data_IF_423052022030
#
_entry.id   IF_423052022030
#
_cell.length_a   1.000
_cell.length_b   1.000
_cell.length_c   1.000
_cell.angle_alpha   90.00
_cell.angle_beta   90.00
_cell.angle_gamma   90.00
#
_symmetry.space_group_name_H-M   'P 1'
#
loop_
_entity.id
_entity.type
_entity.pdbx_description
1 polymer ?
#
# COMPACT_ATOMS: atom_id res chain seq x y z
N UNK A 1 3.68 5.02 -13.96
CA UNK A 1 2.30 5.38 -14.38
C UNK A 1 1.85 3.58 -14.41
N UNK A 2 1.01 3.02 -13.84
CA UNK A 2 0.54 1.33 -14.41
C UNK A 2 -0.08 1.06 -15.40
N UNK A 3 1.12 -0.22 -16.17
CA UNK A 3 0.90 -0.13 -17.33
C UNK A 3 -0.46 -0.76 -17.64
N UNK A 4 -0.89 -0.68 -19.03
CA UNK A 4 -2.42 -1.67 -19.75
C UNK A 4 -2.40 -3.34 -19.15
N UNK A 5 -1.32 -3.92 -19.20
CA UNK A 5 -1.38 -4.74 -18.62
C UNK A 5 -1.36 -5.28 -16.93
N UNK A 6 -0.80 -4.57 -16.62
CA UNK A 6 -0.60 -4.39 -15.03
C UNK A 6 -2.09 -4.31 -14.39
N UNK A 7 -2.69 -3.30 -15.36
CA UNK A 7 -3.93 -3.14 -14.80
C UNK A 7 -5.04 -3.79 -14.78
N UNK A 8 -5.36 -4.84 -16.11
CA UNK A 8 -6.20 -6.03 -16.35
C UNK A 8 -5.40 -6.96 -15.65
N UNK A 9 -4.27 -7.29 -15.18
CA UNK A 9 -3.87 -8.44 -14.31
C UNK A 9 -4.86 -8.93 -13.03
N UNK A 10 -5.12 -7.90 -12.40
CA UNK A 10 -6.23 -8.57 -11.56
C UNK A 10 -7.14 -8.77 -11.43
N UNK A 11 -7.71 -8.24 -13.15
CA UNK A 11 -9.16 -9.04 -13.60
C UNK A 11 -8.96 -10.28 -14.21
N UNK A 12 -7.83 -10.94 -14.90
CA UNK A 12 -7.36 -11.83 -15.45
C UNK A 12 -8.54 -12.26 -16.47
N UNK A 13 -9.12 -13.60 -16.56
CA UNK A 13 -10.18 -14.52 -17.30
C UNK A 13 -11.67 -13.54 -17.76
N UNK A 14 -11.61 -12.53 -16.04
CA UNK A 14 -12.85 -11.80 -16.45
C UNK A 14 -13.10 -10.45 -16.83
N UNK A 15 -11.68 -9.93 -17.58
CA UNK A 15 -11.46 -9.01 -18.65
C UNK A 15 -12.26 -9.58 -20.10
N UNK A 16 -11.41 -10.68 -19.60
CA UNK A 16 -11.74 -11.21 -21.33
C UNK A 16 -13.02 -11.78 -21.85
N UNK A 17 -13.65 -12.72 -20.88
CA UNK A 17 -15.01 -13.14 -20.47
C UNK A 17 -16.28 -11.42 -20.43
N UNK A 18 -15.46 -10.23 -20.94
CA UNK A 18 -16.94 -9.41 -20.75
C UNK A 18 -16.85 -9.15 -22.39
N UNK A 19 -18.30 -8.26 -22.25
CA UNK A 19 -18.65 -8.16 -23.87
C UNK A 19 -17.71 -6.47 -23.91
N UNK A 20 -17.65 -6.52 -25.49
CA UNK A 20 -16.55 -5.55 -26.16
C UNK A 20 -17.39 -3.84 -25.81
N UNK A 21 -18.08 -3.51 -25.47
CA UNK A 21 -18.75 -2.52 -24.46
C UNK A 21 -18.22 -2.12 -23.30
N UNK A 22 -18.33 -3.46 -22.46
CA UNK A 22 -17.50 -3.52 -21.27
C UNK A 22 -16.12 -2.99 -20.74
N UNK A 23 -15.41 -3.86 -21.98
CA UNK A 23 -14.01 -4.09 -22.44
C UNK A 23 -13.46 -2.34 -22.55
N UNK A 24 -13.99 -1.70 -23.11
CA UNK A 24 -14.38 -0.62 -23.84
C UNK A 24 -14.15 0.46 -22.44
N UNK A 25 -15.10 0.75 -21.84
CA UNK A 25 -15.82 1.15 -20.63
C UNK A 25 -14.75 1.53 -19.61
N UNK A 26 -13.98 -0.19 -19.55
CA UNK A 26 -12.63 -0.48 -18.72
C UNK A 26 -11.67 0.16 -19.28
N UNK A 27 -11.61 -0.16 -20.04
CA UNK A 27 -10.33 0.86 -20.76
C UNK A 27 -10.51 2.61 -20.71
N UNK A 28 -11.41 2.55 -21.35
CA UNK A 28 -12.07 4.39 -20.79
C UNK A 28 -11.78 4.80 -19.55
N UNK A 29 -12.09 3.92 -18.14
CA UNK A 29 -11.83 4.45 -17.07
C UNK A 29 -10.41 4.53 -17.19
N UNK A 30 -10.08 3.55 -17.58
CA UNK A 30 -8.11 3.43 -17.29
C UNK A 30 -7.37 4.57 -17.80
N UNK A 31 -7.75 5.13 -18.47
CA UNK A 31 -7.06 6.18 -19.72
C UNK A 31 -7.75 7.49 -18.78
N UNK A 32 -8.68 8.06 -18.18
CA UNK A 32 -9.11 9.16 -17.70
C UNK A 32 -8.31 8.93 -15.61
N UNK A 33 -8.19 7.39 -15.39
CA UNK A 33 -8.19 7.38 -13.48
C UNK A 33 -6.46 7.01 -13.76
N UNK A 34 -6.12 6.51 -14.41
CA UNK A 34 -4.61 6.17 -14.40
C UNK A 34 -3.84 6.98 -15.06
N UNK A 35 -4.04 7.11 -16.71
CA UNK A 35 -3.02 7.84 -17.58
C UNK A 35 -3.45 9.16 -17.56
N UNK A 36 -4.55 9.79 -16.82
CA UNK A 36 -5.44 11.04 -16.31
C UNK A 36 -5.15 11.95 -17.30
N UNK A 37 -5.86 11.21 -18.75
CA UNK A 37 -6.09 11.99 -19.68
C UNK A 37 -7.94 12.58 -19.61
N UNK A 38 -7.64 13.92 -20.20
CA UNK A 38 -9.23 14.34 -20.03
C UNK A 38 -10.39 13.80 -20.55
N UNK A 39 -9.78 13.37 -21.94
CA UNK A 39 -10.44 12.67 -22.86
C UNK A 39 -9.57 11.98 -23.72
N UNK A 40 -10.29 10.78 -24.01
CA UNK A 40 -9.96 10.04 -25.32
C UNK A 40 -10.49 9.43 -26.47
N UNK A 41 -9.92 8.94 -27.60
CA UNK A 41 -9.90 8.59 -28.83
C UNK A 41 -10.44 6.95 -28.84
N UNK A 42 -10.44 6.60 -30.22
CA UNK A 42 -10.71 5.52 -30.61
C UNK A 42 -9.27 4.78 -31.07
N UNK A 43 -8.22 5.41 -30.99
CA UNK A 43 -6.51 5.62 -30.88
C UNK A 43 -6.03 4.84 -29.59
N UNK A 44 -6.54 5.50 -28.56
CA UNK A 44 -6.12 5.33 -27.54
C UNK A 44 -6.77 3.84 -26.87
N UNK A 45 -8.12 3.62 -26.85
CA UNK A 45 -8.56 2.18 -26.59
C UNK A 45 -8.12 1.12 -27.70
N UNK A 46 -7.76 1.61 -29.35
CA UNK A 46 -7.17 0.35 -29.51
C UNK A 46 -5.86 -0.05 -28.94
N UNK A 47 -4.76 1.17 -28.66
CA UNK A 47 -3.53 0.93 -28.23
C UNK A 47 -3.75 0.14 -26.48
N UNK A 48 -4.61 0.22 -26.06
CA UNK A 48 -5.01 -0.77 -24.50
C UNK A 48 -5.30 -1.87 -25.33
N UNK A 49 -6.20 -2.03 -26.08
CA UNK A 49 -6.17 -3.75 -26.23
C UNK A 49 -4.71 -4.07 -26.71
N UNK A 50 -3.94 -3.39 -27.51
CA UNK A 50 -2.44 -3.83 -27.95
C UNK A 50 -1.65 -4.62 -26.65
N UNK A 51 -1.94 -2.81 -26.37
CA UNK A 51 -0.85 -3.44 -24.69
C UNK A 51 -1.66 -4.41 -24.11
N UNK A 52 -2.52 -4.68 -24.15
CA UNK A 52 -3.37 -5.91 -22.92
C UNK A 52 -3.23 -7.56 -23.94
N UNK A 53 -2.32 -7.26 -25.11
CA UNK A 53 -2.80 -8.29 -25.60
C UNK A 53 -3.87 -9.04 -26.06
N UNK A 54 -5.11 -8.29 -25.91
CA UNK A 54 -6.50 -8.83 -26.44
C UNK A 54 -6.95 -8.47 -27.57
N UNK A 55 -7.60 -9.37 -28.30
CA UNK A 55 -8.41 -9.28 -29.49
C UNK A 55 -9.42 -7.91 -29.80
N UNK A 56 -8.89 -7.09 -30.12
CA UNK A 56 -9.79 -5.81 -30.45
C UNK A 56 -11.47 -6.12 -30.79
N UNK A 57 -12.40 -5.25 -30.50
CA UNK A 57 -13.44 -5.61 -31.50
C UNK A 57 -13.24 -5.01 -32.44
N UNK A 58 -14.50 -5.57 -33.36
CA UNK A 58 -14.02 -5.18 -34.69
C UNK A 58 -14.21 -4.29 -34.94
N UNK A 59 -15.09 -3.05 -34.31
CA UNK A 59 -15.19 -2.01 -34.47
C UNK A 59 -15.25 -0.92 -33.43
N UNK A 60 -14.62 -0.80 -33.01
CA UNK A 60 -14.28 0.28 -31.86
C UNK A 60 -15.11 1.48 -31.68
N UNK A 61 -14.60 2.11 -32.91
CA UNK A 61 -16.23 3.65 -33.62
C UNK A 61 -17.56 3.19 -33.57
N UNK A 62 -17.75 1.85 -33.89
CA UNK A 62 -19.44 1.76 -33.76
C UNK A 62 -19.51 1.00 -32.32
N UNK A 63 -18.30 0.51 -31.43
CA UNK A 63 -18.98 0.48 -29.90
C UNK A 63 -18.88 1.18 -29.31
N UNK A 64 -18.09 2.45 -29.49
CA UNK A 64 -18.16 3.69 -28.69
C UNK A 64 -19.53 4.79 -29.08
N UNK A 65 -19.79 4.52 -30.35
CA UNK A 65 -21.31 5.09 -31.00
C UNK A 65 -22.86 4.97 -30.39
N UNK A 66 -22.55 3.25 -29.91
CA UNK A 66 -23.86 2.92 -28.96
C UNK A 66 -23.64 3.11 -27.28
N UNK A 67 -22.45 3.44 -26.98
CA UNK A 67 -22.23 3.46 -25.94
C UNK A 67 -22.47 5.20 -25.73
N UNK A 68 -22.57 5.98 -26.44
CA UNK A 68 -22.52 7.64 -26.60
C UNK A 68 -24.37 7.93 -26.72
N UNK A 69 -24.58 6.87 -27.23
CA UNK A 69 -26.84 6.70 -27.69
C UNK A 69 -27.14 6.09 -26.24
N UNK A 70 -26.44 5.62 -25.63
CA UNK A 70 -26.59 4.97 -24.20
C UNK A 70 -26.43 5.87 -22.84
N UNK A 71 -25.89 6.93 -23.21
CA UNK A 71 -25.37 8.38 -22.31
C UNK A 71 -24.06 7.33 -21.26
N UNK A 72 -23.49 6.43 -21.67
CA UNK A 72 -22.70 6.34 -20.74
C UNK A 72 -21.32 6.49 -21.27
N UNK A 73 -20.93 6.90 -22.44
CA UNK A 73 -19.79 8.03 -23.06
C UNK A 73 -20.52 9.06 -23.69
N UNK A 74 -20.01 10.13 -23.12
CA UNK A 74 -20.39 11.11 -23.76
C UNK A 74 -18.95 12.04 -24.85
N UNK A 75 -19.68 12.57 -26.10
CA UNK A 75 -18.99 13.02 -26.89
C UNK A 75 -18.59 14.20 -26.57
N UNK A 76 -17.16 14.52 -26.75
CA UNK A 76 -16.37 16.30 -27.17
C UNK A 76 -15.65 16.16 -28.31
N UNK A 77 -16.67 16.94 -29.55
CA UNK A 77 -15.71 17.16 -30.48
C UNK A 77 -15.64 15.87 -31.59
N UNK A 78 -14.24 15.39 -31.81
CA UNK A 78 -13.54 13.99 -32.52
C UNK A 78 -13.26 13.16 -30.84
N UNK A 79 -13.58 13.02 -29.26
CA UNK A 79 -12.94 12.79 -28.47
C UNK A 79 -14.38 12.18 -27.34
N UNK A 80 -13.64 11.13 -26.67
CA UNK A 80 -14.77 10.90 -25.64
C UNK A 80 -14.79 11.27 -24.23
N UNK A 81 -15.38 10.79 -23.52
CA UNK A 81 -15.44 10.72 -22.12
C UNK A 81 -16.32 10.27 -21.10
N UNK A 82 -16.16 9.19 -20.33
CA UNK A 82 -16.99 8.50 -19.68
C UNK A 82 -18.16 9.40 -18.66
N UNK A 83 -19.30 8.93 -18.47
CA UNK A 83 -20.06 10.04 -18.28
C UNK A 83 -19.85 9.46 -16.56
N UNK A 84 -20.31 10.54 -15.68
CA UNK A 84 -19.80 10.60 -13.98
C UNK A 84 -19.97 8.80 -13.45
N UNK A 85 -21.60 8.77 -13.81
CA UNK A 85 -22.22 7.49 -13.36
C UNK A 85 -21.51 6.27 -13.55
N UNK A 86 -21.29 5.98 -15.39
CA UNK A 86 -20.36 4.51 -15.59
C UNK A 86 -18.92 4.91 -15.14
N UNK A 87 -18.50 5.93 -14.52
CA UNK A 87 -17.28 6.03 -14.65
C UNK A 87 -17.30 5.81 -12.59
N UNK A 88 -18.34 6.08 -11.95
CA UNK A 88 -18.44 5.68 -10.57
C UNK A 88 -19.05 4.28 -10.43
N UNK A 89 -19.70 3.21 -11.30
CA UNK A 89 -19.74 2.36 -11.47
C UNK A 89 -19.11 1.54 -12.07
N UNK A 90 -17.81 1.54 -12.23
CA UNK A 90 -16.78 1.05 -13.26
C UNK A 90 -15.43 1.23 -12.04
N UNK A 91 -15.66 2.30 -11.59
CA UNK A 91 -14.61 1.90 -10.43
C UNK A 91 -14.99 1.17 -9.14
N UNK A 92 -15.94 0.79 -8.96
CA UNK A 92 -16.60 0.11 -7.70
C UNK A 92 -16.37 -1.23 -8.22
N UNK A 93 -16.27 -1.61 -9.28
CA UNK A 93 -16.52 -2.80 -10.08
C UNK A 93 -14.92 -3.47 -10.67
N UNK A 94 -14.22 -2.37 -10.18
CA UNK A 94 -11.94 -2.76 -10.38
C UNK A 94 -11.67 -3.00 -8.90
N UNK A 95 -11.04 -4.05 -9.48
CA UNK A 95 -9.89 -4.43 -8.03
C UNK A 95 -9.20 -2.92 -7.97
N UNK A 96 -8.60 -2.39 -8.65
CA UNK A 96 -7.80 -1.28 -8.36
C UNK A 96 -8.65 -0.57 -8.35
N UNK A 97 -9.18 0.11 -7.30
CA UNK A 97 -9.51 1.73 -6.70
C UNK A 97 -8.68 2.87 -7.25
N UNK A 98 -9.04 3.85 -7.86
CA UNK A 98 -7.93 4.78 -8.32
C UNK A 98 -7.23 5.36 -7.06
N UNK A 99 -7.83 5.85 -6.05
CA UNK A 99 -6.79 5.73 -4.85
C UNK A 99 -5.89 4.34 -4.39
N UNK A 100 -5.61 3.18 -4.73
CA UNK A 100 -4.74 2.53 -4.93
C UNK A 100 -3.66 2.82 -5.63
N UNK A 101 -3.70 3.17 -6.99
CA UNK A 101 -2.31 3.49 -7.90
C UNK A 101 -2.00 4.41 -7.29
N UNK A 102 -2.79 5.88 -7.28
CA UNK A 102 -1.58 7.20 -6.30
C UNK A 102 -1.22 6.54 -4.89
N UNK A 103 -1.59 5.70 -3.65
CA UNK A 103 -1.54 5.11 -3.13
C UNK A 103 -0.26 3.73 -3.18
N UNK A 104 0.12 3.23 -4.47
CA UNK A 104 1.14 2.81 -4.72
C UNK A 104 2.30 3.15 -4.85
N UNK A 105 2.00 4.30 -5.39
CA UNK A 105 3.25 5.27 -6.01
C UNK A 105 4.02 6.14 -4.54
N UNK A 106 3.05 6.63 -4.10
CA UNK A 106 3.28 7.33 -2.64
C UNK A 106 3.92 5.90 -2.11
N UNK A 107 3.97 5.00 -1.20
CA UNK A 107 3.82 4.31 -1.06
C UNK A 107 5.63 3.20 -1.70
N UNK A 108 6.17 3.43 -3.00
CA UNK A 108 6.95 2.86 -3.41
C UNK A 108 8.39 4.22 -3.70
N UNK A 109 7.40 5.13 -3.19
CA UNK A 109 8.05 6.40 -3.11
C UNK A 109 8.57 6.57 -1.66
N UNK A 110 8.54 6.20 -0.77
CA UNK A 110 9.29 5.62 0.57
C UNK A 110 10.67 4.55 0.42
N UNK A 111 10.21 3.65 -0.25
CA UNK A 111 11.54 2.91 -0.60
C UNK A 111 12.67 2.97 -0.58
N UNK A 112 13.05 3.92 -1.75
CA UNK A 112 14.26 4.48 -2.15
C UNK A 112 14.76 5.71 -0.97
N UNK A 113 14.66 5.52 0.19
CA UNK A 113 14.09 7.08 0.94
C UNK A 113 14.85 6.38 2.34
N UNK A 114 14.82 4.66 2.35
CA UNK A 114 15.36 4.07 3.35
C UNK A 114 16.42 3.66 2.70
N UNK A 115 17.92 4.38 4.04
CA UNK A 115 18.72 4.13 3.03
C UNK A 115 19.56 2.33 3.27
N UNK A 116 19.10 1.54 4.14
CA UNK A 116 19.80 0.31 4.33
C UNK A 116 18.73 -0.74 3.77
N UNK A 117 19.62 -1.26 3.25
CA UNK A 117 19.29 -2.50 1.96
C UNK A 117 18.58 -3.51 2.58
N UNK A 118 18.69 -3.91 3.50
CA UNK A 118 17.65 -4.87 4.65
C UNK A 118 16.53 -4.52 4.70
N UNK A 119 16.66 -3.08 5.06
CA UNK A 119 15.38 -2.70 5.51
C UNK A 119 14.56 -2.48 4.22
N UNK A 120 15.14 -1.60 3.44
CA UNK A 120 14.34 -2.06 2.00
C UNK A 120 14.29 -3.53 1.28
N UNK A 121 14.63 -4.08 1.94
CA UNK A 121 14.05 -5.82 1.54
C UNK A 121 13.09 -5.74 2.14
N UNK A 122 12.76 -5.35 3.51
CA UNK A 122 11.67 -5.56 4.30
C UNK A 122 10.13 -5.01 4.18
N UNK A 123 10.63 -3.76 3.38
CA UNK A 123 9.66 -2.65 3.15
C UNK A 123 9.27 -3.24 1.56
N UNK A 124 10.01 -3.78 0.83
CA UNK A 124 9.46 -4.21 -0.42
C UNK A 124 8.49 -5.17 -0.28
N UNK A 125 9.17 -6.57 0.89
CA UNK A 125 8.09 -7.48 1.35
C UNK A 125 6.74 -6.58 1.70
N UNK A 126 6.49 -5.92 2.55
CA UNK A 126 5.62 -5.34 3.12
C UNK A 126 4.83 -4.86 1.53
N UNK A 127 5.24 -4.05 1.10
CA UNK A 127 4.49 -3.64 -0.09
C UNK A 127 3.87 -4.79 -1.00
N UNK A 128 4.56 -5.47 -1.40
CA UNK A 128 4.26 -6.87 -1.92
C UNK A 128 2.90 -7.33 -1.63
N UNK A 129 2.74 -7.40 -0.11
CA UNK A 129 1.43 -7.62 0.95
C UNK A 129 0.21 -7.09 0.83
N UNK A 130 0.86 -5.25 0.55
CA UNK A 130 -0.25 -4.22 0.42
C UNK A 130 -0.65 -4.23 -1.15
N UNK A 131 0.15 -4.57 -2.35
CA UNK A 131 -0.46 -4.61 -3.58
C UNK A 131 -1.15 -6.03 -4.09
N UNK A 132 -1.55 -6.75 -3.11
CA UNK A 132 -1.90 -8.31 -3.16
C UNK A 132 -3.32 -8.40 -2.81
N UNK A 133 -3.49 -7.23 -1.73
CA UNK A 133 -4.76 -7.20 -0.90
C UNK A 133 -4.64 -7.62 0.31
N UNK A 134 -3.33 -8.20 0.77
CA UNK A 134 -3.38 -8.84 2.03
C UNK A 134 -2.87 -7.98 3.15
N UNK A 135 -3.96 -7.15 3.18
CA UNK A 135 -4.08 -5.98 4.29
C UNK A 135 -3.46 -6.30 5.51
N UNK A 136 -3.63 -7.01 6.39
CA UNK A 136 -3.97 -7.82 7.05
C UNK A 136 -1.94 -8.05 7.33
N UNK A 137 -1.53 -8.95 6.96
CA UNK A 137 0.14 -9.47 6.68
C UNK A 137 0.72 -7.91 6.05
N UNK A 138 0.47 -7.18 5.26
CA UNK A 138 1.21 -5.75 4.97
C UNK A 138 0.66 -4.69 6.53
N UNK A 139 0.01 -4.91 7.45
CA UNK A 139 0.35 -4.06 8.75
C UNK A 139 1.42 -5.09 9.65
N UNK A 140 1.20 -6.22 9.60
CA UNK A 140 2.50 -7.33 10.09
C UNK A 140 3.68 -6.75 9.73
N UNK A 141 3.99 -6.94 8.69
CA UNK A 141 5.57 -6.79 7.73
C UNK A 141 5.70 -5.27 8.45
N UNK A 142 5.12 -4.45 8.02
CA UNK A 142 5.44 -2.69 8.39
C UNK A 142 6.10 -2.44 9.97
N UNK A 143 5.13 -3.54 10.53
CA UNK A 143 5.72 -3.14 12.16
C UNK A 143 6.90 -3.92 12.15
N UNK A 144 6.94 -5.38 11.64
CA UNK A 144 8.39 -6.35 11.73
C UNK A 144 9.70 -5.17 11.40
N UNK A 145 9.36 -4.60 10.23
CA UNK A 145 10.48 -3.65 9.81
C UNK A 145 10.97 -2.51 10.81
N UNK A 146 9.63 -2.08 11.16
CA UNK A 146 9.93 -0.50 12.26
C UNK A 146 10.28 -1.34 13.61
N UNK A 147 10.23 -2.35 14.10
CA UNK A 147 10.48 -2.60 15.67
C UNK A 147 12.00 -3.29 15.43
N UNK A 148 12.26 -3.96 14.04
CA UNK A 148 13.55 -4.30 14.06
C UNK A 148 14.75 -3.46 13.92
N UNK A 149 14.33 -1.98 13.10
CA UNK A 149 15.04 -1.30 13.19
C UNK A 149 15.59 -0.41 14.64
N UNK A 150 14.21 -0.59 15.34
CA UNK A 150 14.52 -0.06 17.00
C UNK A 150 15.41 -0.56 17.76
N UNK A 151 15.29 -2.24 17.45
CA UNK A 151 16.10 -3.51 18.03
C UNK A 151 17.50 -3.21 17.67
N UNK A 152 17.88 -2.92 16.29
CA UNK A 152 18.94 -2.55 16.15
C UNK A 152 19.66 -1.55 16.70
N UNK A 153 19.05 -0.25 16.38
CA UNK A 153 19.28 0.91 17.67
C UNK A 153 20.14 0.52 18.84
N UNK A 154 19.12 0.13 19.52
CA UNK A 154 19.31 -0.43 20.67
C UNK A 154 20.33 -0.70 20.65
N UNK A 155 21.04 -2.08 19.90
CA UNK A 155 21.71 -3.17 20.14
C UNK A 155 23.41 -2.24 19.41
N UNK A 156 23.12 -1.36 18.51
CA UNK A 156 24.50 -0.14 18.06
C UNK A 156 24.95 0.37 18.87
N UNK A 157 23.65 1.70 19.51
CA UNK A 157 24.44 2.39 20.67
C UNK A 157 24.24 2.71 21.96
N UNK A 158 22.98 1.89 22.14
CA UNK A 158 22.36 2.38 23.64
C UNK A 158 22.01 1.08 24.40
N UNK A 159 22.66 0.30 24.12
CA UNK A 159 21.72 -0.95 25.06
C UNK A 159 22.80 -1.12 26.67
N UNK A 160 23.48 0.12 27.16
CA UNK A 160 23.80 0.16 28.20
C UNK A 160 22.84 1.25 28.45
N UNK A 161 22.38 1.98 27.82
CA UNK A 161 21.43 2.53 28.67
C UNK A 161 19.87 2.13 28.59
N UNK A 162 19.79 1.22 27.75
CA UNK A 162 18.71 0.42 28.23
C UNK A 162 18.39 -0.58 28.89
N UNK A 163 19.72 -1.09 29.36
CA UNK A 163 19.75 -2.14 30.57
C UNK A 163 19.64 -1.36 31.72
N UNK A 164 20.47 -0.50 31.80
CA UNK A 164 20.10 0.66 32.92
C UNK A 164 18.55 0.93 33.14
N UNK A 165 17.76 1.56 32.16
CA UNK A 165 16.52 1.53 32.50
C UNK A 165 15.81 0.41 32.77
N UNK A 166 15.84 -0.75 32.49
CA UNK A 166 15.52 -2.21 31.93
C UNK A 166 15.46 -2.12 33.65
N UNK A 167 16.55 -2.56 33.85
CA UNK A 167 16.47 -3.00 35.39
C UNK A 167 15.49 -2.47 36.84
N UNK A 168 15.36 -0.71 36.04
CA UNK A 168 14.19 -0.34 37.38
C UNK A 168 13.14 -0.45 37.11
N UNK A 169 12.83 -0.44 35.46
CA UNK A 169 11.42 -0.95 35.03
C UNK A 169 10.81 -2.27 35.15
N UNK A 170 11.62 -3.30 35.19
CA UNK A 170 11.64 -4.36 34.35
C UNK A 170 12.99 -5.71 34.97
N UNK A 171 13.09 -5.58 36.30
CA UNK A 171 14.15 -6.24 36.56
C UNK A 171 14.32 -7.58 36.41
N UNK A 172 13.46 -8.55 36.50
CA UNK A 172 13.13 -9.51 36.00
C UNK A 172 13.93 -10.31 34.82
N UNK A 173 13.61 -9.28 34.07
CA UNK A 173 13.69 -9.46 31.90
C UNK A 173 15.43 -9.86 32.11
N UNK A 174 15.72 -10.70 31.38
CA UNK A 174 17.87 -10.70 31.05
C UNK A 174 18.08 -9.49 30.62
N UNK A 175 19.01 -9.11 30.76
CA UNK A 175 19.81 -7.70 29.77
C UNK A 175 19.88 -8.29 28.24
N UNK A 176 19.95 -6.94 27.74
CA UNK A 176 20.12 -7.34 25.98
C UNK A 176 21.30 -6.87 26.00
N UNK A 177 22.20 -8.24 25.03
CA UNK A 177 23.48 -8.00 24.40
C UNK A 177 23.28 -8.86 23.19
N UNK A 178 22.06 -9.05 22.08
CA UNK A 178 21.84 -9.60 20.82
C UNK A 178 20.44 -9.54 20.57
N UNK A 179 20.26 -9.68 18.90
CA UNK A 179 19.17 -9.39 18.92
C UNK A 179 17.49 -10.59 19.75
N UNK A 180 18.63 -12.13 19.41
CA UNK A 180 17.60 -13.36 19.73
C UNK A 180 17.20 -12.47 21.47
N UNK A 181 17.69 -12.03 22.55
CA UNK A 181 17.29 -11.78 23.66
C UNK A 181 16.36 -10.72 24.07
N UNK A 182 15.83 -10.10 22.29
CA UNK A 182 14.20 -9.32 22.59
C UNK A 182 13.74 -9.93 22.80
N UNK A 183 13.73 -11.77 22.33
CA UNK A 183 12.65 -12.62 22.67
C UNK A 183 11.58 -12.82 23.47
N UNK A 184 12.73 -12.29 24.91
CA UNK A 184 12.11 -12.51 26.36
C UNK A 184 11.49 -11.53 26.76
N UNK A 185 11.51 -10.06 25.37
CA UNK A 185 10.34 -9.73 25.85
C UNK A 185 8.91 -9.21 25.00
N UNK A 186 8.22 -8.39 25.90
CA UNK A 186 6.68 -8.01 25.00
C UNK A 186 7.23 -6.93 24.39
N UNK A 187 7.13 -6.37 23.15
CA UNK A 187 7.63 -5.37 22.19
C UNK A 187 6.81 -4.02 23.15
N UNK A 188 5.81 -4.53 23.97
CA UNK A 188 5.33 -3.08 24.41
C UNK A 188 6.59 -2.63 25.57
N UNK A 189 7.02 -3.74 26.49
CA UNK A 189 7.93 -3.27 27.24
C UNK A 189 9.14 -3.00 26.92
N UNK A 190 9.66 -3.20 25.65
CA UNK A 190 10.56 -2.89 24.57
C UNK A 190 10.27 -1.00 24.58
N UNK A 191 9.26 -0.58 24.31
CA UNK A 191 8.33 0.76 23.91
C UNK A 191 8.67 1.76 25.14
N UNK A 192 8.20 0.98 26.28
CA UNK A 192 8.51 1.31 27.39
C UNK A 192 9.78 1.96 28.13
N UNK A 193 10.42 0.96 28.07
CA UNK A 193 11.81 1.02 28.40
C UNK A 193 12.61 2.16 27.60
N UNK A 194 12.48 1.81 26.85
CA UNK A 194 12.98 3.55 25.29
C UNK A 194 12.91 4.42 25.82
N UNK A 195 11.56 5.00 26.24
CA UNK A 195 10.52 6.19 26.83
C UNK A 195 11.33 6.52 28.01
N UNK A 196 11.40 5.66 28.78
CA UNK A 196 11.77 6.19 30.48
C UNK A 196 13.30 6.51 30.12
N UNK A 197 14.21 5.97 29.12
CA UNK A 197 15.60 5.98 29.35
C UNK A 197 15.85 6.87 27.86
N UNK A 198 14.78 7.78 27.66
CA UNK A 198 14.74 8.59 26.58
C UNK A 198 15.86 8.38 25.85
N UNK A 199 15.68 7.17 24.67
CA UNK A 199 16.28 6.52 23.75
C UNK A 199 15.29 6.82 22.93
N UNK A 200 14.04 6.99 23.21
CA UNK A 200 12.73 7.28 22.07
C UNK A 200 12.17 8.23 22.52
N UNK A 201 11.38 9.57 21.85
CA UNK A 201 10.88 10.93 22.50
C UNK A 201 9.68 10.31 22.70
N UNK A 202 8.64 11.05 23.46
CA UNK A 202 7.38 10.77 23.68
C UNK A 202 6.44 10.38 22.49
N UNK A 203 6.72 11.02 21.33
CA UNK A 203 5.78 11.14 20.42
C UNK A 203 6.50 9.82 19.44
N UNK A 204 6.87 9.28 19.11
CA UNK A 204 7.65 8.30 18.48
C UNK A 204 6.82 6.96 19.46
N UNK A 205 7.49 7.00 20.98
CA UNK A 205 6.44 5.93 21.70
C UNK A 205 4.88 5.38 21.41
N UNK A 206 4.65 7.23 21.61
CA UNK A 206 2.80 6.86 21.43
C UNK A 206 2.54 6.71 20.17
N UNK A 207 3.10 6.55 18.43
CA UNK A 207 3.37 6.05 17.33
C UNK A 207 3.23 4.72 17.19
N UNK A 208 4.43 4.36 17.64
CA UNK A 208 4.51 2.68 18.09
C UNK A 208 3.44 2.19 19.36
N UNK A 209 3.17 2.55 19.92
CA UNK A 209 2.15 1.81 20.75
C UNK A 209 0.99 1.57 20.06
N UNK A 210 0.61 2.84 19.66
CA UNK A 210 -0.79 2.65 18.15
C UNK A 210 -0.32 1.75 17.20
N UNK A 211 0.43 1.65 16.79
CA UNK A 211 0.87 0.74 15.58
C UNK A 211 1.03 -1.01 15.84
N UNK A 212 1.56 -0.95 17.24
CA UNK A 212 1.60 -2.29 18.05
C UNK A 212 0.14 -2.70 18.18
N UNK A 213 -0.76 -1.90 19.07
CA UNK A 213 -1.78 -2.23 19.38
C UNK A 213 -3.06 -2.70 17.87
N UNK A 214 -2.82 -2.02 16.93
CA UNK A 214 -3.37 -2.42 15.39
C UNK A 214 -2.30 -3.66 15.04
N UNK A 215 -1.58 -3.81 15.16
CA UNK A 215 -0.91 -5.35 14.62
C UNK A 215 -1.16 -6.49 15.22
N UNK A 216 -1.72 -5.91 16.33
CA UNK A 216 -1.99 -7.18 17.21
C UNK A 216 -3.41 -7.63 16.88
N UNK A 217 -4.42 -6.25 16.26
CA UNK A 217 -5.68 -6.74 16.23
C UNK A 217 -5.54 -7.72 14.46
N UNK A 218 -4.43 -7.07 14.12
CA UNK A 218 -4.23 -7.71 12.26
C UNK A 218 -3.96 -9.09 12.76
N UNK A 219 -2.86 -9.24 13.34
CA UNK A 219 -2.33 -10.64 13.50
C UNK A 219 -2.63 -11.45 14.58
N UNK A 220 -4.08 -11.29 15.21
CA UNK A 220 -5.02 -12.20 15.75
C UNK A 220 -6.03 -12.45 14.85
N UNK A 221 -6.68 -13.93 14.82
CA UNK A 221 -7.85 -14.29 14.12
C UNK A 221 -9.04 -14.03 14.56
N UNK A 222 -9.52 -12.94 14.17
CA UNK A 222 -10.81 -12.29 14.87
C UNK A 222 -11.61 -11.67 13.47
N UNK A 223 -12.56 -10.90 13.96
CA UNK A 223 -14.11 -10.58 12.98
C UNK A 223 -13.17 -8.83 12.18
N UNK A 224 -12.10 -8.69 12.88
CA UNK A 224 -11.65 -7.31 12.56
C UNK A 224 -11.61 -7.66 11.13
N UNK A 225 -11.80 -6.85 10.61
CA UNK A 225 -11.60 -5.85 8.93
C UNK A 225 -10.78 -4.92 8.59
N UNK A 226 -9.17 -5.50 7.64
CA UNK A 226 -8.85 -4.27 7.54
C UNK A 226 -8.55 -4.30 6.08
N UNK A 227 -8.47 -2.61 5.86
CA UNK A 227 -8.34 -2.13 4.39
C UNK A 227 -7.58 -1.81 4.17
N UNK A 228 -7.46 -1.22 2.44
CA UNK A 228 -6.02 -0.70 2.05
C UNK A 228 -5.36 0.42 2.80
N UNK A 229 -6.57 1.52 3.27
CA UNK A 229 -6.22 3.00 3.92
C UNK A 229 -5.65 2.91 5.34
N UNK A 230 -5.91 1.75 5.70
CA UNK A 230 -5.42 1.37 7.28
C UNK A 230 -4.22 1.18 7.07
N UNK A 231 -3.43 0.23 6.04
CA UNK A 231 -2.34 -0.04 5.84
C UNK A 231 -1.51 0.46 5.34
N UNK A 232 -2.09 1.39 4.40
CA UNK A 232 -1.59 2.67 3.92
C UNK A 232 -0.80 3.51 4.65
N UNK A 233 -1.51 3.74 6.17
CA UNK A 233 -1.64 4.48 7.03
C UNK A 233 -0.62 4.29 7.95
N UNK A 234 -0.70 2.66 8.26
CA UNK A 234 0.27 2.27 9.49
C UNK A 234 2.17 2.13 8.12
N UNK A 235 1.97 2.10 7.12
CA UNK A 235 3.39 1.78 6.22
C UNK A 235 3.56 3.44 6.60
N UNK A 236 3.14 4.80 6.12
CA UNK A 236 3.22 5.74 6.19
C UNK A 236 3.72 5.92 7.28
N UNK A 237 3.28 5.81 8.39
CA UNK A 237 3.53 6.58 9.87
C UNK A 237 4.59 6.08 10.06
N UNK A 238 4.59 4.52 9.94
CA UNK A 238 6.11 4.07 10.42
C UNK A 238 7.48 3.97 9.71
N UNK A 239 7.41 4.17 8.49
CA UNK A 239 8.59 4.73 7.43
C UNK A 239 8.46 6.25 8.22
N UNK A 240 7.67 7.18 7.74
CA UNK A 240 8.27 8.66 8.11
C UNK A 240 9.02 8.95 10.03
N UNK A 241 7.95 8.83 10.70
CA UNK A 241 7.81 8.64 12.02
C UNK A 241 8.88 8.40 13.15
N UNK A 242 9.20 6.49 12.29
CA UNK A 242 10.65 5.69 12.66
C UNK A 242 11.49 5.50 11.53
N UNK A 243 11.26 5.35 11.17
CA UNK A 243 12.18 4.43 10.01
C UNK A 243 13.52 6.29 9.31
N UNK A 244 12.23 7.08 8.80
CA UNK A 244 12.88 8.11 7.79
C UNK A 244 13.50 9.36 9.28
N UNK A 245 13.13 9.20 10.65
CA UNK A 245 13.33 9.82 11.79
C UNK A 245 14.80 9.74 12.10
N UNK A 246 15.53 10.77 12.23
CA UNK A 246 16.66 10.92 12.63
C UNK A 246 16.96 11.08 14.54
N UNK A 247 16.07 10.95 14.80
CA UNK A 247 15.83 11.01 16.32
C UNK A 247 15.80 9.20 16.54
N UNK A 248 16.03 8.36 15.90
CA UNK A 248 15.38 7.08 16.14
C UNK A 248 16.73 6.48 14.81
#
# INVERSE_FOLDING_TARGET
MISVEEFIKPLGSRFTAKSAPQQVVIFGWYLHAVREQANFGTGDIGACFDAAHVARPANIAATLAKLVERKDVLRSGNSFRLSANVRSATERMLPVRASTVSTTKLLNDLVPRVANSAQQTFLNETLRCFKQGAFRASIVMAWNLAYSHICDRILASQVVTFNAQKRLTYPKLPDITKMSDFEDYKESQVIEICRGARILDATVCKHLTAQLNRRNSAAHPSSATFVAAQAEDTITDLVNNVLLNPAV
#
